data_IF_433874974159
#
_entry.id   IF_433874974159
#
_cell.length_a   1.000
_cell.length_b   1.000
_cell.length_c   1.000
_cell.angle_alpha   90.00
_cell.angle_beta   90.00
_cell.angle_gamma   90.00
#
_symmetry.space_group_name_H-M   'P 1'
#
loop_
_entity.id
_entity.type
_entity.pdbx_description
1 polymer ?
#
# COMPACT_ATOMS: atom_id res chain seq x y z
N UNK A 1 9.05 -3.46 -0.53
CA UNK A 1 8.85 -2.46 -1.63
C UNK A 1 7.74 -1.40 -1.34
N UNK A 2 6.82 -1.70 -1.46
CA UNK A 2 5.35 -0.91 -0.89
C UNK A 2 5.52 0.13 -0.09
N UNK A 3 5.92 -0.68 1.46
CA UNK A 3 6.32 0.63 2.56
C UNK A 3 7.07 1.51 2.00
N UNK A 4 8.32 1.41 1.22
CA UNK A 4 9.56 2.59 1.02
C UNK A 4 8.29 3.33 -0.06
N UNK A 5 7.72 2.99 -0.69
CA UNK A 5 6.84 3.78 -2.24
C UNK A 5 6.06 4.77 -1.62
N UNK A 6 5.76 4.37 -0.38
CA UNK A 6 4.71 5.32 0.18
C UNK A 6 5.65 6.04 1.50
N UNK A 7 6.79 5.97 1.84
CA UNK A 7 7.49 7.13 2.43
C UNK A 7 7.86 7.92 1.39
N UNK A 8 7.91 7.73 0.39
CA UNK A 8 8.64 8.82 -0.99
C UNK A 8 7.37 9.08 -1.74
N UNK A 9 6.32 8.82 -1.39
CA UNK A 9 5.18 9.46 -2.24
C UNK A 9 4.84 8.90 -3.50
N UNK A 10 5.04 7.73 -3.86
CA UNK A 10 4.70 6.86 -5.11
C UNK A 10 4.06 5.58 -4.84
N UNK A 11 3.01 5.49 -4.33
CA UNK A 11 3.16 4.22 -3.43
C UNK A 11 1.46 3.43 -4.22
N UNK A 12 0.60 5.13 -4.67
CA UNK A 12 -0.38 4.47 -5.74
C UNK A 12 0.03 3.96 -7.03
N UNK A 13 1.14 4.53 -7.66
CA UNK A 13 1.63 4.32 -8.90
C UNK A 13 2.46 2.97 -8.56
N UNK A 14 3.51 2.32 -7.85
CA UNK A 14 3.40 1.14 -7.46
C UNK A 14 2.53 -0.18 -7.68
N UNK A 15 1.28 0.42 -6.58
CA UNK A 15 0.39 -0.46 -6.39
C UNK A 15 -0.24 -0.95 -7.51
N UNK A 16 -0.75 0.04 -8.57
CA UNK A 16 -1.54 -0.24 -9.86
C UNK A 16 -0.14 -1.30 -10.55
N UNK A 17 0.60 -0.83 -10.58
CA UNK A 17 1.93 -1.60 -11.34
C UNK A 17 1.83 -3.01 -11.16
N UNK A 18 1.84 -3.13 -9.65
CA UNK A 18 1.84 -4.67 -9.01
C UNK A 18 0.44 -5.42 -9.17
N UNK A 19 -0.33 -4.43 -9.83
CA UNK A 19 -1.97 -5.34 -9.71
C UNK A 19 -1.92 -5.44 -10.78
N UNK A 20 -1.27 -4.76 -12.40
CA UNK A 20 -1.41 -5.46 -13.56
C UNK A 20 -0.34 -6.61 -13.84
N UNK A 21 0.77 -6.59 -13.15
CA UNK A 21 1.65 -7.58 -12.95
C UNK A 21 1.25 -9.15 -13.03
N UNK A 22 0.17 -8.86 -11.44
CA UNK A 22 -0.56 -10.01 -11.19
C UNK A 22 -1.61 -10.56 -12.02
N UNK A 23 -2.59 -9.56 -12.59
CA UNK A 23 -3.99 -10.21 -12.73
C UNK A 23 -3.47 -9.70 -14.39
N UNK A 24 -2.54 -9.16 -15.16
CA UNK A 24 -2.62 -8.84 -16.19
C UNK A 24 -1.19 -9.92 -17.10
N UNK A 25 -0.36 -10.01 -16.42
CA UNK A 25 1.13 -10.31 -17.12
C UNK A 25 1.01 -12.01 -16.19
N UNK A 26 0.15 -12.08 -15.21
CA UNK A 26 -0.01 -13.24 -14.93
C UNK A 26 1.44 -13.95 -13.81
N UNK A 27 1.88 -12.95 -13.39
CA UNK A 27 3.49 -12.74 -12.41
C UNK A 27 3.06 -12.18 -11.00
N UNK A 28 4.17 -13.02 -10.62
CA UNK A 28 4.05 -12.71 -9.11
C UNK A 28 4.70 -11.43 -9.08
N UNK A 29 4.21 -9.99 -8.40
CA UNK A 29 5.02 -9.04 -8.30
C UNK A 29 5.95 -8.79 -7.21
N UNK A 30 5.99 -10.13 -6.33
CA UNK A 30 7.02 -10.57 -4.76
C UNK A 30 7.99 -10.74 -5.48
N UNK A 31 8.48 -11.41 -6.61
CA UNK A 31 9.56 -12.14 -7.16
C UNK A 31 10.40 -11.11 -7.73
N UNK A 32 12.05 -11.42 -7.02
CA UNK A 32 12.86 -10.24 -7.23
C UNK A 32 12.83 -9.60 -8.43
N UNK A 33 12.56 -10.66 -10.05
CA UNK A 33 12.92 -10.31 -11.17
C UNK A 33 11.88 -9.34 -11.63
N UNK A 34 10.40 -9.88 -10.98
CA UNK A 34 9.22 -8.93 -11.50
C UNK A 34 9.27 -7.72 -10.86
N UNK A 35 9.95 -7.30 -9.63
CA UNK A 35 9.93 -5.98 -8.89
C UNK A 35 10.56 -5.35 -9.92
N UNK A 36 11.99 -6.28 -10.03
CA UNK A 36 12.70 -4.78 -10.87
C UNK A 36 12.10 -4.62 -12.24
N UNK A 37 11.94 -5.16 -13.00
CA UNK A 37 10.84 -4.97 -14.43
C UNK A 37 10.00 -3.81 -14.13
N UNK A 38 9.41 -4.04 -13.21
CA UNK A 38 7.88 -3.16 -12.23
C UNK A 38 8.92 -1.34 -11.65
N UNK A 39 9.51 -1.12 -11.22
CA UNK A 39 10.31 -0.41 -10.89
C UNK A 39 11.26 0.77 -11.77
N UNK A 40 11.98 -0.53 -12.73
CA UNK A 40 12.55 0.11 -14.02
C UNK A 40 11.68 0.75 -15.08
N UNK A 41 10.43 0.42 -15.37
CA UNK A 41 9.58 0.57 -15.90
C UNK A 41 8.44 2.06 -15.55
N UNK A 42 9.11 2.35 -14.19
CA UNK A 42 8.41 3.51 -13.46
C UNK A 42 9.48 4.59 -13.69
N UNK A 43 10.85 4.52 -14.00
CA UNK A 43 11.73 5.07 -13.71
C UNK A 43 12.38 5.25 -12.57
N UNK A 44 12.56 4.38 -11.75
CA UNK A 44 12.98 4.12 -10.54
C UNK A 44 14.49 3.22 -10.49
N UNK A 45 15.62 3.57 -10.01
CA UNK A 45 16.63 2.69 -9.77
C UNK A 45 16.19 1.42 -8.59
N UNK A 46 16.41 0.36 -9.63
CA UNK A 46 15.80 -1.08 -9.50
C UNK A 46 16.61 -1.33 -8.02
N UNK A 47 18.26 -1.25 -8.29
CA UNK A 47 19.27 -1.76 -7.03
C UNK A 47 18.93 -0.85 -5.81
N UNK A 48 19.13 0.14 -6.08
CA UNK A 48 18.55 0.92 -4.91
C UNK A 48 17.03 1.16 -4.26
N UNK A 49 16.05 0.89 -4.78
CA UNK A 49 15.24 0.69 -4.67
C UNK A 49 14.92 -0.78 -3.30
N UNK A 50 15.70 -1.81 -4.07
CA UNK A 50 15.40 -2.64 -3.71
C UNK A 50 16.22 -3.17 -2.01
N UNK A 51 17.55 -2.15 -2.56
CA UNK A 51 18.16 -2.32 -1.44
C UNK A 51 17.64 -1.02 -0.15
N UNK A 52 17.28 -0.12 -0.47
CA UNK A 52 16.67 0.81 0.92
C UNK A 52 15.04 0.07 1.46
N UNK A 53 14.46 -0.50 0.30
CA UNK A 53 13.14 -1.63 0.62
C UNK A 53 13.66 -2.66 2.29
N UNK A 54 14.96 -3.07 2.21
CA UNK A 54 15.31 -4.08 2.79
C UNK A 54 16.10 -3.42 4.22
N UNK A 55 16.19 -1.90 4.44
CA UNK A 55 16.49 -1.22 5.55
C UNK A 55 16.10 -1.44 6.73
N UNK A 56 16.72 -0.92 7.42
CA UNK A 56 16.07 -1.41 8.65
C UNK A 56 15.08 -0.36 9.04
N UNK A 57 14.90 0.70 8.96
CA UNK A 57 14.24 2.11 8.91
C UNK A 57 12.54 1.76 7.80
N UNK A 58 13.04 1.30 6.47
CA UNK A 58 11.80 0.57 6.10
C UNK A 58 10.87 -0.63 6.58
N UNK A 59 11.96 -1.60 7.14
CA UNK A 59 11.37 -2.73 8.01
C UNK A 59 10.30 -1.86 9.20
N UNK A 60 11.17 -1.11 10.59
CA UNK A 60 9.96 -0.39 11.03
C UNK A 60 9.32 -0.12 10.62
N UNK A 61 9.15 1.17 9.83
CA UNK A 61 8.19 1.33 9.26
C UNK A 61 6.70 0.49 8.63
N UNK A 62 7.18 -1.07 8.45
CA UNK A 62 6.51 -2.03 7.88
C UNK A 62 5.55 -2.51 9.33
N UNK A 63 6.13 -2.69 10.55
CA UNK A 63 6.28 -2.71 11.64
C UNK A 63 5.58 -2.08 12.47
N UNK A 64 5.47 -1.07 12.56
CA UNK A 64 4.42 0.28 12.88
C UNK A 64 3.01 -0.02 12.62
N UNK A 65 3.50 -0.08 11.13
CA UNK A 65 1.61 0.06 9.98
C UNK A 65 0.91 -1.61 10.49
N UNK A 66 1.87 -2.66 10.67
CA UNK A 66 1.38 -3.80 10.85
C UNK A 66 0.44 -3.61 12.15
N UNK A 67 1.54 -3.23 13.46
CA UNK A 67 0.93 -2.92 15.20
C UNK A 67 -0.51 -2.13 14.99
N UNK A 68 -0.24 -1.18 13.74
CA UNK A 68 -1.74 -0.21 14.14
C UNK A 68 -2.68 -1.13 13.13
N UNK A 69 -2.69 -1.57 12.52
CA UNK A 69 -3.28 -2.43 11.58
C UNK A 69 -4.31 -3.43 13.10
N UNK A 70 -3.16 -4.30 13.62
CA UNK A 70 -3.80 -5.30 14.98
C UNK A 70 -4.79 -4.15 16.13
N UNK A 71 -4.21 -3.06 16.29
CA UNK A 71 -4.91 -1.93 17.21
C UNK A 71 -5.99 -1.62 16.37
N UNK A 72 -6.25 -1.85 15.74
CA UNK A 72 -7.41 -1.16 14.77
C UNK A 72 -8.28 -2.48 14.69
N UNK A 73 -7.71 -3.22 14.90
CA UNK A 73 -8.57 -4.51 14.78
C UNK A 73 -9.46 -4.91 13.31
N UNK A 74 -8.33 -4.34 12.27
CA UNK A 74 -8.30 -4.72 11.06
C UNK A 74 -8.16 -6.47 10.48
N UNK A 75 -9.38 -6.89 10.14
CA UNK A 75 -9.31 -8.34 9.63
C UNK A 75 -9.49 -8.41 8.13
N UNK A 76 -9.75 -8.11 7.30
CA UNK A 76 -10.05 -7.96 5.92
C UNK A 76 -9.51 -6.54 5.19
N UNK A 77 -9.26 -7.08 3.83
CA UNK A 77 -9.32 -5.96 2.82
C UNK A 77 -10.12 -6.29 1.66
N UNK A 78 -10.60 -5.04 0.87
CA UNK A 78 -10.53 -3.64 1.85
C UNK A 78 -10.70 -3.25 3.22
N UNK A 79 -9.92 -1.93 3.44
CA UNK A 79 -10.39 -2.08 4.96
C UNK A 79 -10.42 0.08 4.99
N UNK A 80 -11.61 0.74 4.97
CA UNK A 80 -11.41 1.98 4.98
C UNK A 80 -11.33 2.63 6.89
N UNK A 81 -10.16 3.37 7.28
CA UNK A 81 -10.23 4.18 8.37
C UNK A 81 -10.64 5.57 8.51
N UNK A 82 -11.61 5.71 9.07
CA UNK A 82 -11.98 7.45 9.16
C UNK A 82 -11.87 7.75 10.53
N UNK A 83 -11.33 8.33 11.13
CA UNK A 83 -10.65 8.77 12.19
C UNK A 83 -11.06 7.39 13.36
N UNK A 84 -12.07 6.85 14.38
CA UNK A 84 -12.23 5.58 14.77
C UNK A 84 -13.11 4.72 14.13
N UNK A 85 -13.80 5.20 13.01
CA UNK A 85 -14.78 4.12 12.69
C UNK A 85 -13.98 3.07 11.55
N UNK A 86 -14.63 1.74 11.34
CA UNK A 86 -13.50 1.27 9.98
C UNK A 86 -15.01 0.79 9.52
N UNK A 87 -14.73 1.03 7.86
CA UNK A 87 -15.74 0.26 6.73
C UNK A 87 -15.12 -0.55 6.03
N UNK A 88 -15.95 -1.87 5.77
CA UNK A 88 -14.71 -3.26 5.66
C UNK A 88 -15.50 -3.52 4.39
N UNK A 89 -14.77 -3.84 3.50
CA UNK A 89 -14.96 -4.15 1.91
C UNK A 89 -15.09 -3.13 1.07
N UNK A 90 -15.31 -3.38 -0.62
CA UNK A 90 -15.46 -2.60 -1.60
C UNK A 90 -16.53 -2.07 -1.50
N UNK A 91 -17.37 -2.09 -1.27
CA UNK A 91 -19.09 -1.84 -1.07
C UNK A 91 -19.07 -0.53 -0.24
N UNK A 92 -18.60 -0.38 1.13
CA UNK A 92 -18.55 0.48 2.02
C UNK A 92 -17.78 1.71 1.49
N UNK A 93 -16.93 2.06 0.42
CA UNK A 93 -15.96 2.82 -0.06
C UNK A 93 -16.69 4.31 0.13
N UNK A 94 -17.85 4.23 -0.74
CA UNK A 94 -18.94 5.25 -0.52
C UNK A 94 -19.03 6.06 1.14
N UNK A 95 -19.54 5.11 1.81
CA UNK A 95 -20.09 4.93 2.87
C UNK A 95 -18.87 5.54 3.78
N UNK A 96 -17.35 5.20 3.65
CA UNK A 96 -16.01 5.84 4.23
C UNK A 96 -16.00 7.49 3.76
N UNK A 97 -16.23 7.53 3.11
CA UNK A 97 -16.54 8.69 2.04
C UNK A 97 -17.26 9.82 2.58
N UNK A 98 -18.76 9.34 2.73
CA UNK A 98 -19.33 10.16 3.43
C UNK A 98 -19.31 10.64 4.71
N UNK A 99 -18.76 9.43 5.68
CA UNK A 99 -18.31 9.72 7.09
C UNK A 99 -17.49 10.65 7.06
N UNK A 100 -15.93 10.63 6.30
CA UNK A 100 -14.97 11.50 5.89
C UNK A 100 -15.36 13.03 5.96
N UNK A 101 -16.30 13.34 4.87
CA UNK A 101 -17.05 14.49 4.22
C UNK A 101 -17.98 15.22 5.89
N UNK A 102 -18.17 14.69 6.37
CA UNK A 102 -18.88 14.89 7.13
C UNK A 102 -18.68 15.74 8.17
N UNK A 103 -17.25 14.65 8.89
CA UNK A 103 -16.32 14.85 9.89
C UNK A 103 -15.22 15.94 9.87
N UNK A 104 -15.03 16.34 8.45
CA UNK A 104 -14.12 17.50 7.57
C UNK A 104 -15.39 19.03 8.04
N UNK A 105 -17.22 18.75 7.94
CA UNK A 105 -17.57 19.98 7.72
C UNK A 105 -17.96 20.32 9.10
N UNK A 106 -17.97 18.96 9.92
CA UNK A 106 -18.05 19.55 11.21
C UNK A 106 -17.27 19.86 12.17
#
# INVERSE_FOLDING_TARGET
>A
VATLAALEGWCPQFVQAAYRTWFLDKQDPGQPAALRSILEGMGRPADRCLAQAASEAVRDEYRRQTDRARELDLFGSPTFVCGSELFWGDDRLEDALDWARAATLA
#
